data_IF_776596446880
#
_entry.id   IF_776596446880
#
_cell.length_a   1.000
_cell.length_b   1.000
_cell.length_c   1.000
_cell.angle_alpha   90.00
_cell.angle_beta   90.00
_cell.angle_gamma   90.00
#
_symmetry.space_group_name_H-M   'P 1'
#
loop_
_entity.id
_entity.type
_entity.pdbx_description
1 polymer ?
#
# COMPACT_ATOMS: atom_id res chain seq x y z
N UNK A 1 -29.01 9.62 -1.95
CA UNK A 1 -27.34 9.58 -1.68
C UNK A 1 -26.98 8.12 -2.00
N UNK A 2 -26.04 7.21 -3.17
CA UNK A 2 -25.97 5.77 -3.29
C UNK A 2 -24.61 6.09 -2.02
N UNK A 3 -24.28 5.14 -1.52
CA UNK A 3 -22.61 4.92 -0.25
C UNK A 3 -21.96 4.81 -1.68
N UNK A 4 -20.77 5.30 -1.57
CA UNK A 4 -19.23 4.42 -2.14
C UNK A 4 -19.28 3.13 -1.82
N UNK A 5 -19.71 2.27 -2.58
CA UNK A 5 -19.58 0.70 -2.47
C UNK A 5 -17.73 0.82 -2.76
N UNK A 6 -16.69 0.26 -1.58
CA UNK A 6 -15.41 0.40 -1.41
C UNK A 6 -15.36 -1.57 -2.07
N UNK A 7 -14.41 -1.54 -3.21
CA UNK A 7 -14.12 -2.30 -3.83
C UNK A 7 -12.83 -2.76 -2.97
N UNK A 8 -13.00 -4.21 -2.52
CA UNK A 8 -12.28 -4.61 -1.57
C UNK A 8 -10.89 -5.14 -2.90
N UNK A 9 -10.05 -3.93 -3.34
CA UNK A 9 -8.78 -3.69 -4.71
C UNK A 9 -7.64 -4.54 -3.77
N UNK A 10 -6.94 -6.09 -3.94
CA UNK A 10 -5.44 -6.42 -3.86
C UNK A 10 -4.80 -6.15 -4.94
N UNK A 11 -4.11 -5.23 -4.79
CA UNK A 11 -2.56 -5.17 -5.87
C UNK A 11 -1.74 -6.07 -5.65
N UNK A 12 -1.05 -6.06 -6.63
CA UNK A 12 0.45 -6.96 -6.96
C UNK A 12 1.45 -5.90 -7.73
N UNK A 13 2.43 -5.59 -6.47
CA UNK A 13 4.05 -4.79 -7.33
C UNK A 13 5.27 -5.64 -7.19
N UNK A 14 5.82 -5.23 -7.53
CA UNK A 14 7.52 -5.27 -7.38
C UNK A 14 8.14 -4.08 -7.11
N UNK A 15 8.30 -4.12 -5.47
CA UNK A 15 8.71 -3.27 -4.48
C UNK A 15 10.14 -3.20 -5.39
N UNK A 16 11.03 -3.94 -5.48
CA UNK A 16 12.33 -3.70 -5.89
C UNK A 16 12.57 -3.29 -7.48
N UNK A 17 11.59 -3.38 -7.74
CA UNK A 17 11.72 -2.36 -9.58
C UNK A 17 11.38 -1.19 -8.98
N UNK A 18 10.11 -0.95 -8.59
CA UNK A 18 9.60 0.74 -7.84
C UNK A 18 10.83 1.47 -7.22
N UNK A 19 11.09 1.26 -6.24
CA UNK A 19 12.57 1.48 -5.36
C UNK A 19 13.25 2.21 -7.08
N UNK A 20 13.79 1.01 -7.82
CA UNK A 20 14.73 1.37 -8.75
C UNK A 20 14.50 2.24 -9.23
N UNK A 21 13.95 2.35 -10.05
CA UNK A 21 13.02 3.38 -11.09
C UNK A 21 12.34 4.63 -10.58
N UNK A 22 12.02 4.75 -8.93
CA UNK A 22 11.86 6.26 -8.75
C UNK A 22 13.29 6.60 -7.82
N UNK A 23 13.93 5.71 -7.06
CA UNK A 23 15.39 6.04 -6.68
C UNK A 23 14.99 6.30 -5.38
N UNK A 24 14.02 6.10 -5.22
CA UNK A 24 13.12 6.10 -3.51
C UNK A 24 12.43 7.16 -3.11
N UNK A 25 12.16 7.82 -4.48
CA UNK A 25 11.51 9.13 -4.35
C UNK A 25 9.90 9.07 -4.06
N UNK A 26 9.21 9.23 -2.95
CA UNK A 26 8.17 8.95 -2.02
C UNK A 26 7.22 9.17 -2.74
N UNK A 27 7.08 10.58 -3.29
CA UNK A 27 5.66 11.04 -4.17
C UNK A 27 5.67 9.99 -5.35
N UNK A 28 6.60 9.50 -5.81
CA UNK A 28 6.34 8.79 -7.16
C UNK A 28 6.12 7.18 -7.03
N UNK A 29 6.74 6.62 -5.56
CA UNK A 29 6.10 5.63 -5.21
C UNK A 29 4.86 5.38 -4.63
N UNK A 30 4.29 6.68 -4.36
CA UNK A 30 2.85 6.85 -4.38
C UNK A 30 2.06 7.31 -5.40
N UNK A 31 2.44 7.45 -6.74
CA UNK A 31 1.90 7.16 -7.76
C UNK A 31 2.25 5.95 -8.47
N UNK A 32 2.93 5.16 -8.51
CA UNK A 32 2.59 3.95 -9.00
C UNK A 32 2.02 3.24 -8.18
N UNK A 33 1.71 3.12 -6.92
CA UNK A 33 0.71 2.33 -6.17
C UNK A 33 -0.62 2.87 -6.43
N UNK A 34 -0.84 4.35 -6.73
CA UNK A 34 -2.15 5.15 -7.33
C UNK A 34 -2.40 4.14 -9.09
N UNK A 35 -1.38 4.26 -10.01
CA UNK A 35 -1.78 3.26 -11.13
C UNK A 35 -1.90 2.11 -10.52
N UNK A 36 -1.31 1.71 -10.06
CA UNK A 36 -2.02 -0.14 -9.83
C UNK A 36 -3.39 -0.41 -9.43
N UNK A 37 -3.87 0.36 -8.68
CA UNK A 37 -4.80 0.73 -7.71
C UNK A 37 -5.82 1.05 -8.73
N UNK A 38 -6.06 1.98 -9.45
CA UNK A 38 -7.21 3.24 -10.15
C UNK A 38 -6.45 2.51 -11.81
N UNK A 39 -5.94 0.84 -12.09
CA UNK A 39 -6.09 1.29 -13.34
C UNK A 39 -6.07 1.38 -15.13
N UNK A 40 -7.45 2.22 -14.72
CA UNK A 40 -8.28 2.46 -15.71
C UNK A 40 -8.34 4.19 -15.53
N UNK A 41 -7.61 4.79 -14.96
CA UNK A 41 -7.15 6.45 -15.06
C UNK A 41 -5.86 6.73 -15.94
N UNK A 42 -6.11 7.50 -16.83
CA UNK A 42 -5.05 7.84 -18.02
C UNK A 42 -4.40 9.28 -16.73
N UNK A 43 -3.09 9.29 -17.02
CA UNK A 43 -2.78 10.93 -16.51
C UNK A 43 -3.66 11.60 -17.17
N UNK A 44 -4.19 13.02 -16.14
CA UNK A 44 -4.64 13.93 -17.48
C UNK A 44 -4.08 14.90 -18.40
N UNK A 45 -2.93 14.95 -17.95
CA UNK A 45 -1.97 15.45 -18.75
C UNK A 45 0.20 15.38 -18.63
N UNK A 46 1.02 15.87 -19.46
CA UNK A 46 2.07 15.46 -19.40
C UNK A 46 2.88 16.17 -17.99
N UNK A 47 2.05 17.09 -17.29
CA UNK A 47 2.70 17.73 -16.19
C UNK A 47 2.18 16.90 -14.59
N UNK A 48 0.68 15.34 -14.80
CA UNK A 48 0.88 14.69 -14.24
C UNK A 48 1.90 13.64 -13.75
N UNK A 49 2.35 13.59 -12.37
CA UNK A 49 3.62 12.57 -12.31
C UNK A 49 3.24 11.59 -12.37
N UNK A 50 2.02 10.90 -12.65
CA UNK A 50 1.71 9.71 -12.88
C UNK A 50 1.93 9.35 -14.86
N UNK A 51 2.16 10.15 -15.28
CA UNK A 51 2.69 10.22 -16.79
C UNK A 51 3.75 9.72 -17.48
N UNK A 52 4.34 9.88 -16.61
CA UNK A 52 6.41 9.39 -16.82
C UNK A 52 6.04 7.48 -16.17
N UNK A 53 4.98 6.71 -15.29
CA UNK A 53 4.74 5.44 -15.37
C UNK A 53 3.97 4.96 -15.74
N UNK A 54 2.89 5.97 -16.23
CA UNK A 54 1.97 4.61 -16.48
C UNK A 54 1.98 3.94 -17.86
N UNK A 55 2.50 3.82 -18.45
CA UNK A 55 2.73 3.27 -19.34
C UNK A 55 3.85 1.75 -18.88
N UNK A 56 4.35 1.64 -18.16
CA UNK A 56 5.42 0.60 -17.54
C UNK A 56 4.70 -0.32 -16.38
N UNK A 57 4.84 -1.56 -16.49
CA UNK A 57 4.54 -2.42 -16.02
C UNK A 57 5.28 -2.36 -14.72
N UNK A 58 4.52 -2.70 -13.47
CA UNK A 58 4.86 -2.54 -11.97
C UNK A 58 4.48 -3.73 -11.73
N UNK A 59 4.23 -4.69 -11.94
CA UNK A 59 3.13 -6.21 -11.12
C UNK A 59 4.28 -7.02 -10.98
N UNK A 60 3.91 -7.73 -9.92
CA UNK A 60 5.08 -8.91 -9.06
C UNK A 60 4.71 -9.47 -8.32
N UNK A 61 5.53 -9.79 -7.12
CA UNK A 61 4.42 -10.76 -5.83
C UNK A 61 4.88 -10.28 -4.74
N UNK A 62 4.71 -9.05 -4.14
CA UNK A 62 4.20 -8.20 -3.40
C UNK A 62 2.85 -7.51 -3.05
N UNK A 63 1.96 -7.96 -2.08
CA UNK A 63 0.94 -7.32 -2.24
C UNK A 63 0.31 -6.15 -1.29
N UNK A 64 -0.43 -5.76 -1.87
CA UNK A 64 -1.20 -4.84 -0.71
C UNK A 64 -2.91 -5.35 -0.40
N UNK A 65 -3.76 -5.06 0.15
CA UNK A 65 -5.05 -5.39 0.59
C UNK A 65 -5.39 -4.09 0.86
N UNK A 66 -6.74 -3.71 0.47
CA UNK A 66 -7.41 -2.61 0.50
C UNK A 66 -6.83 -1.39 -0.19
N UNK A 67 -5.98 -1.40 -0.92
CA UNK A 67 -5.38 -0.70 -1.44
C UNK A 67 -5.86 0.73 -1.68
N UNK A 68 -7.33 0.63 -2.34
CA UNK A 68 -7.88 1.57 -2.79
C UNK A 68 -8.71 2.01 -1.29
N UNK A 69 -8.81 2.08 -0.15
CA UNK A 69 -8.93 3.01 1.21
C UNK A 69 -7.77 3.48 1.53
N UNK A 70 -6.69 2.60 1.63
CA UNK A 70 -5.75 3.36 2.15
C UNK A 70 -5.30 4.81 1.27
N UNK A 71 -5.64 5.00 -0.23
CA UNK A 71 -5.20 5.99 -1.20
C UNK A 71 -6.04 7.00 -0.85
N UNK A 72 -7.65 6.27 -0.70
CA UNK A 72 -8.63 7.47 -0.51
C UNK A 72 -8.12 8.78 0.43
N UNK A 73 -7.31 7.88 1.63
CA UNK A 73 -6.85 8.33 2.80
C UNK A 73 -5.97 9.33 2.74
N UNK A 74 -5.24 9.21 1.87
CA UNK A 74 -4.13 10.37 1.01
C UNK A 74 -4.42 11.07 1.81
N UNK A 75 -5.18 12.20 1.74
CA UNK A 75 -5.38 13.76 2.78
C UNK A 75 -4.90 13.46 4.41
N UNK A 76 -5.16 12.56 4.86
CA UNK A 76 -5.19 11.96 5.97
C UNK A 76 -3.70 11.76 6.90
N UNK A 77 -3.01 10.83 5.81
CA UNK A 77 -1.62 10.09 5.77
C UNK A 77 -0.81 10.65 4.69
N UNK A 78 0.74 10.64 5.14
CA UNK A 78 1.45 11.46 4.43
C UNK A 78 2.13 10.90 3.10
N UNK A 79 2.44 11.06 1.77
CA UNK A 79 2.95 10.05 1.44
C UNK A 79 4.03 9.07 2.03
N UNK A 80 4.67 9.65 2.41
CA UNK A 80 6.03 9.10 3.03
C UNK A 80 5.18 7.57 4.47
N UNK A 81 4.18 7.76 4.70
CA UNK A 81 3.53 6.92 5.55
C UNK A 81 3.30 5.75 4.56
N UNK A 82 2.34 6.27 2.95
CA UNK A 82 1.65 5.06 2.52
C UNK A 82 3.18 4.49 1.95
N UNK A 83 3.99 5.11 1.45
CA UNK A 83 5.08 4.56 0.85
C UNK A 83 6.22 3.54 1.66
N UNK A 84 6.30 4.18 2.84
CA UNK A 84 6.74 3.18 4.01
C UNK A 84 5.45 1.83 4.06
N UNK A 85 4.35 1.62 4.37
CA UNK A 85 3.27 0.62 4.60
C UNK A 85 3.50 0.05 3.52
N UNK A 86 3.58 0.59 2.49
CA UNK A 86 4.14 -0.31 1.37
C UNK A 86 5.19 -1.20 1.05
N UNK A 87 6.40 -0.33 1.69
CA UNK A 87 7.43 -1.39 1.25
C UNK A 87 7.39 -2.46 2.40
N UNK A 88 7.11 -1.86 3.27
CA UNK A 88 7.33 -3.27 4.82
C UNK A 88 5.86 -4.06 3.88
N UNK A 89 4.81 -4.14 3.82
CA UNK A 89 4.05 -4.86 3.43
C UNK A 89 4.82 -5.54 2.28
N UNK A 90 5.86 -5.38 1.46
CA UNK A 90 6.37 -6.27 0.51
C UNK A 90 6.89 -7.15 0.69
N UNK A 91 7.76 -7.04 2.07
CA UNK A 91 8.45 -8.14 3.31
C UNK A 91 7.65 -9.49 2.99
N UNK A 92 6.06 -9.39 3.09
CA UNK A 92 5.32 -10.30 3.43
C UNK A 92 5.04 -11.61 2.53
N UNK A 93 5.26 -12.54 3.26
CA UNK A 93 5.31 -13.79 1.49
C UNK A 93 3.52 -14.12 1.50
N UNK A 94 2.99 -13.54 -0.11
CA UNK A 94 1.65 -14.18 -0.48
C UNK A 94 1.49 -15.64 -0.31
N UNK A 95 2.37 -16.47 -0.50
CA UNK A 95 2.00 -17.99 0.08
C UNK A 95 1.37 -18.42 1.65
N UNK A 96 1.67 -17.24 2.33
CA UNK A 96 1.64 -17.37 3.92
C UNK A 96 0.01 -16.73 3.83
N UNK A 97 -0.46 -16.23 3.38
CA UNK A 97 -1.30 -14.93 3.00
C UNK A 97 -2.62 -16.17 2.63
N UNK A 98 -2.29 -16.68 1.57
CA UNK A 98 -3.28 -17.51 0.80
C UNK A 98 -3.70 -18.59 1.57
N UNK A 99 -2.57 -19.42 2.64
CA UNK A 99 -2.71 -20.06 3.51
C UNK A 99 -3.62 -20.03 4.63
N UNK A 100 -3.24 -18.87 5.34
CA UNK A 100 -3.57 -18.64 6.81
C UNK A 100 -4.74 -16.94 7.15
N UNK A 101 -4.65 -16.30 5.71
CA UNK A 101 -5.04 -14.76 5.63
C UNK A 101 -4.22 -14.13 6.63
N UNK A 102 -3.29 -14.49 7.21
CA UNK A 102 -1.94 -13.44 7.64
C UNK A 102 -2.14 -12.26 7.01
N UNK A 103 -2.59 -11.23 7.28
CA UNK A 103 -2.46 -10.52 6.92
C UNK A 103 -0.62 -9.33 7.58
N UNK A 104 -0.21 -9.97 8.48
CA UNK A 104 0.35 -9.34 9.28
C UNK A 104 1.89 -9.58 9.04
N UNK A 105 3.19 -8.73 9.33
CA UNK A 105 4.84 -9.38 9.43
C UNK A 105 4.95 -9.94 10.55
N UNK A 106 6.06 -10.91 10.75
CA UNK A 106 6.54 -10.83 12.01
C UNK A 106 7.35 -10.14 11.74
N UNK A 107 7.93 -9.55 13.42
CA UNK A 107 8.56 -8.04 13.05
C UNK A 107 9.96 -8.57 12.86
N UNK A 108 10.62 -10.19 13.34
CA UNK A 108 11.83 -10.28 13.36
C UNK A 108 12.30 -10.24 11.61
N UNK A 109 10.97 -10.47 10.90
CA UNK A 109 11.55 -10.22 9.29
C UNK A 109 11.43 -8.30 8.70
N UNK A 110 11.64 -7.30 9.75
CA UNK A 110 11.61 -6.23 9.58
C UNK A 110 13.58 -5.62 9.70
N UNK A 111 13.94 -5.41 8.82
CA UNK A 111 15.93 -5.00 9.25
C UNK A 111 15.28 -3.48 8.98
N UNK A 112 14.68 -2.42 9.04
CA UNK A 112 14.69 -1.43 8.90
C UNK A 112 14.94 -0.64 10.21
N UNK A 113 14.65 0.66 10.10
CA UNK A 113 14.63 1.37 11.97
C UNK A 113 13.57 1.26 11.90
N UNK A 114 13.06 0.79 13.82
CA UNK A 114 12.19 0.67 14.73
C UNK A 114 11.55 1.77 14.38
N UNK A 115 11.90 2.99 14.24
CA UNK A 115 11.55 4.17 14.78
C UNK A 115 10.28 4.37 13.47
N UNK A 116 10.45 4.01 12.29
CA UNK A 116 9.39 4.02 11.37
C UNK A 116 8.47 3.41 11.63
N UNK A 117 8.08 2.10 12.83
CA UNK A 117 7.04 1.66 13.26
C UNK A 117 6.10 2.11 14.35
N UNK A 118 6.96 3.03 14.97
CA UNK A 118 6.29 3.71 16.06
C UNK A 118 6.03 5.08 15.39
N UNK A 119 6.22 5.72 14.71
CA UNK A 119 6.16 7.26 13.94
C UNK A 119 5.17 7.26 12.65
N UNK A 120 4.39 5.71 11.92
CA UNK A 120 4.06 5.59 10.90
C UNK A 120 2.24 5.34 11.32
N UNK A 121 1.63 6.03 11.63
CA UNK A 121 0.47 6.10 11.87
C UNK A 121 -0.67 4.70 11.48
N UNK A 122 -0.28 4.26 10.33
CA UNK A 122 -0.97 3.04 9.65
C UNK A 122 -0.02 1.54 9.84
N UNK A 123 0.90 2.13 10.84
CA UNK A 123 1.28 0.35 11.45
C UNK A 123 0.94 0.52 13.05
N UNK A 124 0.58 -0.75 13.62
CA UNK A 124 0.91 -1.25 14.99
C UNK A 124 1.91 -2.29 15.31
N UNK A 125 2.37 -2.37 16.36
CA UNK A 125 3.31 -3.53 16.57
C UNK A 125 2.67 -3.52 17.96
N UNK A 126 1.80 -5.17 17.65
CA UNK A 126 1.77 -5.86 19.11
C UNK A 126 1.94 -7.53 18.54
N UNK A 127 2.10 -8.14 19.66
CA UNK A 127 2.54 -9.57 19.96
C UNK A 127 3.94 -9.77 19.01
N UNK A 128 4.78 -8.59 18.95
CA UNK A 128 6.29 -9.38 18.22
C UNK A 128 5.31 -9.25 16.26
N UNK A 129 4.50 -8.64 16.09
CA UNK A 129 3.80 -8.66 14.75
C UNK A 129 3.87 -7.31 14.33
N UNK A 130 4.07 -6.60 13.10
CA UNK A 130 3.36 -5.61 12.58
C UNK A 130 2.03 -5.48 12.03
N UNK A 131 0.99 -4.98 12.13
CA UNK A 131 -0.16 -4.97 11.77
C UNK A 131 -0.43 -4.10 11.19
N UNK A 132 -1.24 -4.08 9.70
CA UNK A 132 -1.39 -2.88 8.50
C UNK A 132 -2.69 -2.47 8.53
N UNK A 133 -2.61 -1.36 8.92
CA UNK A 133 -4.00 -0.63 9.51
C UNK A 133 -5.29 -0.65 8.97
N UNK A 134 -4.98 -0.87 6.92
CA UNK A 134 -6.13 -0.87 6.33
C UNK A 134 -5.97 -2.49 5.84
N UNK A 135 -5.42 -3.16 6.04
CA UNK A 135 -5.34 -5.13 5.85
C UNK A 135 -6.32 -5.71 6.64
N UNK A 136 -6.64 -4.97 7.88
CA UNK A 136 -7.35 -5.59 8.86
C UNK A 136 -8.63 -5.64 9.25
N UNK A 137 -9.42 -4.83 8.20
CA UNK A 137 -10.62 -4.56 7.67
C UNK A 137 -11.21 -5.88 7.12
N UNK A 138 -11.98 -6.45 7.95
CA UNK A 138 -13.16 -7.82 7.37
C UNK A 138 -14.26 -7.21 7.10
N UNK A 139 -14.58 -6.09 7.24
CA UNK A 139 -16.22 -5.74 7.09
C UNK A 139 -16.06 -4.40 6.18
N UNK A 140 -17.19 -3.89 4.93
CA UNK A 140 -16.96 -2.88 4.68
C UNK A 140 -17.80 -1.82 5.35
N UNK A 141 -18.48 -2.00 6.14
CA UNK A 141 -18.99 -1.27 7.36
C UNK A 141 -18.07 -0.47 8.12
N UNK A 142 -17.27 -1.42 8.66
CA UNK A 142 -15.90 -0.83 9.31
C UNK A 142 -14.75 0.20 8.57
N UNK A 143 -15.03 0.38 7.29
CA UNK A 143 -14.72 1.49 6.30
C UNK A 143 -15.77 2.58 6.49
N UNK A 144 -16.47 2.88 7.51
CA UNK A 144 -17.10 3.95 7.29
C UNK A 144 -16.42 4.95 8.21
N UNK A 145 -15.70 5.48 7.64
CA UNK A 145 -14.92 6.95 8.20
C UNK A 145 -15.96 8.36 7.99
N UNK A 146 -16.21 8.84 8.58
CA UNK A 146 -17.05 10.16 8.94
C UNK A 146 -16.29 11.12 8.53
#
# INVERSE_FOLDING_TARGET
>A
MTKPQYFDIMIFYDWKKIRKETDGKVGDIVSILYILTYKKEPPINRKDRRFKYWTKSFHGKSFLLNSEALLIQRNRYSDVEIAQYAGIASLRNYFDYQSKKDTTLDLLFFTGKQEILTKNRLLRVENGRIHFLFEEITDNKELKWH
#
